data_IF_915998126852
#
_entry.id   IF_915998126852
#
_cell.length_a   1.000
_cell.length_b   1.000
_cell.length_c   1.000
_cell.angle_alpha   90.00
_cell.angle_beta   90.00
_cell.angle_gamma   90.00
#
_symmetry.space_group_name_H-M   'P 1'
#
loop_
_entity.id
_entity.type
_entity.pdbx_description
1 polymer ?
#
# COMPACT_ATOMS: atom_id res chain seq x y z
N UNK A 1 78.14 -33.09 -1.95
CA UNK A 1 77.09 -34.10 -1.59
C UNK A 1 77.49 -34.09 -0.03
N UNK A 2 76.25 -33.82 0.67
CA UNK A 2 74.96 -34.33 0.96
C UNK A 2 73.87 -33.25 1.55
N UNK A 3 72.79 -33.50 0.68
CA UNK A 3 71.33 -32.08 0.96
C UNK A 3 70.90 -33.19 2.10
N UNK A 4 70.68 -31.92 3.12
CA UNK A 4 69.16 -32.35 3.97
C UNK A 4 67.82 -31.73 3.73
N UNK A 5 67.19 -32.59 3.93
CA UNK A 5 65.72 -32.79 3.52
C UNK A 5 65.13 -32.17 4.37
N UNK A 6 63.96 -30.94 4.62
CA UNK A 6 62.88 -30.18 5.55
C UNK A 6 62.04 -30.87 5.69
N UNK A 7 61.55 -31.73 6.58
CA UNK A 7 60.17 -33.30 6.44
C UNK A 7 59.23 -31.79 6.96
N UNK A 8 57.96 -31.65 6.42
CA UNK A 8 56.86 -30.92 6.62
C UNK A 8 56.15 -31.93 7.74
N UNK A 9 55.85 -31.37 8.77
CA UNK A 9 55.48 -31.74 10.29
C UNK A 9 53.88 -31.61 9.36
N UNK A 10 52.71 -32.40 9.29
CA UNK A 10 51.95 -32.11 9.06
C UNK A 10 51.04 -31.07 10.16
N UNK A 11 49.96 -30.37 9.69
CA UNK A 11 49.21 -29.38 10.69
C UNK A 11 48.76 -30.05 11.95
N UNK A 12 48.92 -30.16 12.91
CA UNK A 12 48.62 -30.83 14.37
C UNK A 12 46.83 -30.90 14.44
N UNK A 13 46.35 -32.15 14.52
CA UNK A 13 44.93 -32.80 14.71
C UNK A 13 43.85 -31.14 15.07
N UNK A 14 44.38 -30.96 16.31
CA UNK A 14 43.53 -29.30 16.80
C UNK A 14 43.74 -28.17 15.79
N UNK A 15 44.62 -27.88 14.95
CA UNK A 15 44.75 -27.16 13.97
C UNK A 15 43.51 -27.05 12.87
N UNK A 16 43.26 -28.32 12.72
CA UNK A 16 42.51 -29.13 11.91
C UNK A 16 40.98 -29.21 12.14
N UNK A 17 40.80 -29.70 13.43
CA UNK A 17 39.49 -29.09 13.90
C UNK A 17 38.87 -27.61 14.08
N UNK A 18 40.04 -26.75 14.52
CA UNK A 18 39.95 -25.19 14.43
C UNK A 18 39.35 -25.02 12.90
N UNK A 19 40.31 -25.26 12.04
CA UNK A 19 39.52 -25.00 10.61
C UNK A 19 38.51 -25.97 10.23
N UNK A 20 37.76 -26.59 10.68
CA UNK A 20 36.63 -27.09 10.71
C UNK A 20 35.63 -26.68 11.27
N UNK A 21 35.97 -26.27 12.29
CA UNK A 21 35.11 -25.25 12.91
C UNK A 21 34.48 -23.93 12.43
N UNK A 22 36.04 -23.26 12.20
CA UNK A 22 35.42 -22.12 11.25
C UNK A 22 34.61 -21.72 10.18
N UNK A 23 35.08 -23.32 9.10
CA UNK A 23 34.12 -23.39 7.92
C UNK A 23 32.83 -24.03 8.09
N UNK A 24 32.55 -24.39 9.50
CA UNK A 24 31.10 -24.59 9.89
C UNK A 24 30.50 -23.82 10.46
N UNK A 25 30.67 -23.15 11.37
CA UNK A 25 30.56 -21.52 11.69
C UNK A 25 30.17 -20.18 10.69
N UNK A 26 30.98 -20.36 9.89
CA UNK A 26 30.79 -19.73 8.72
C UNK A 26 29.63 -20.06 7.50
N UNK A 27 29.50 -21.60 6.93
CA UNK A 27 28.62 -21.80 6.62
C UNK A 27 27.31 -21.74 7.32
N UNK A 28 26.87 -21.54 8.42
CA UNK A 28 26.14 -21.50 9.02
C UNK A 28 25.75 -20.11 9.27
N UNK A 29 26.44 -19.34 9.50
CA UNK A 29 26.24 -17.85 9.38
C UNK A 29 25.78 -17.69 8.06
N UNK A 30 26.34 -17.60 6.90
CA UNK A 30 25.97 -17.39 5.66
C UNK A 30 25.18 -17.36 5.05
N UNK A 31 24.50 -19.07 5.80
CA UNK A 31 23.07 -19.35 5.45
C UNK A 31 22.33 -18.56 6.28
N UNK A 32 21.91 -18.20 7.46
CA UNK A 32 20.97 -17.63 8.14
C UNK A 32 21.29 -16.27 7.86
N UNK A 33 22.11 -15.70 7.14
CA UNK A 33 21.73 -14.38 6.28
C UNK A 33 21.23 -14.59 5.37
N UNK A 34 21.52 -15.35 4.35
CA UNK A 34 20.91 -15.58 3.14
C UNK A 34 19.19 -15.45 3.41
N UNK A 35 18.59 -16.45 4.06
CA UNK A 35 17.16 -16.46 4.63
C UNK A 35 16.84 -15.35 5.12
N UNK A 36 17.63 -14.04 5.80
CA UNK A 36 16.82 -13.28 6.48
C UNK A 36 16.92 -11.91 4.84
N UNK A 37 17.32 -11.89 4.26
CA UNK A 37 17.51 -11.37 2.54
C UNK A 37 16.18 -11.62 1.97
N UNK A 38 16.21 -13.09 1.68
CA UNK A 38 14.83 -14.10 0.92
C UNK A 38 13.53 -12.79 1.16
N UNK A 39 13.47 -13.31 2.88
CA UNK A 39 12.20 -12.40 3.81
C UNK A 39 11.71 -11.12 3.67
N UNK A 40 12.69 -10.45 3.38
CA UNK A 40 12.90 -8.93 3.22
C UNK A 40 12.17 -8.67 1.97
N UNK A 41 12.62 -9.11 0.68
CA UNK A 41 12.29 -9.03 -0.44
C UNK A 41 10.43 -9.78 -0.75
N UNK A 42 10.04 -10.15 0.16
CA UNK A 42 8.71 -10.94 -0.22
C UNK A 42 7.78 -10.36 0.74
N UNK A 43 7.72 -8.89 1.15
CA UNK A 43 6.71 -8.06 1.74
C UNK A 43 6.26 -6.87 0.93
N UNK A 44 6.64 -6.58 -0.42
CA UNK A 44 6.67 -5.89 -1.02
C UNK A 44 4.81 -6.31 -2.15
N UNK A 45 3.88 -5.28 -1.55
CA UNK A 45 2.75 -5.87 -2.52
C UNK A 45 2.26 -4.46 -3.60
N UNK A 46 1.99 -4.67 -4.32
CA UNK A 46 1.47 -3.36 -5.83
C UNK A 46 0.46 -4.17 -5.99
N UNK A 47 -0.75 -2.84 -5.84
CA UNK A 47 -1.71 -2.80 -6.34
C UNK A 47 -2.41 -1.51 -6.50
N UNK A 48 -3.73 -1.24 -7.15
CA UNK A 48 -4.76 -0.12 -7.73
C UNK A 48 -5.32 0.50 -6.46
N UNK A 49 -5.69 1.85 -6.57
CA UNK A 49 -6.40 2.50 -5.47
C UNK A 49 -7.78 2.39 -7.19
N UNK A 50 -8.80 2.40 -6.16
CA UNK A 50 -9.68 2.59 -7.68
C UNK A 50 -11.34 3.61 -6.67
N UNK A 51 -11.08 4.81 -7.42
CA UNK A 51 -12.31 5.38 -6.61
C UNK A 51 -13.17 5.67 -8.18
N UNK A 52 -14.54 5.80 -7.16
CA UNK A 52 -15.79 6.27 -8.21
C UNK A 52 -16.22 8.05 -8.04
N UNK A 53 -16.09 8.38 -9.31
CA UNK A 53 -16.15 9.44 -9.16
C UNK A 53 -17.80 9.60 -10.23
N UNK A 54 -18.57 10.84 -9.51
CA UNK A 54 -19.91 10.88 -10.08
C UNK A 54 -19.60 12.68 -10.16
N UNK A 55 -20.16 12.98 -11.22
CA UNK A 55 -20.77 14.21 -11.54
C UNK A 55 -21.93 14.58 -11.12
N UNK A 56 -22.53 15.41 -10.03
CA UNK A 56 -23.99 15.46 -9.82
C UNK A 56 -24.52 17.11 -10.87
N UNK A 57 -25.09 17.00 -10.99
CA UNK A 57 -26.39 18.10 -11.63
C UNK A 57 -27.46 17.99 -11.80
N UNK A 58 -28.17 19.32 -10.92
CA UNK A 58 -29.83 19.30 -11.43
C UNK A 58 -30.06 18.78 -12.77
N UNK A 59 -31.46 18.10 -12.59
CA UNK A 59 -32.59 17.81 -13.50
C UNK A 59 -33.48 18.71 -14.62
N UNK A 60 -33.00 20.03 -13.81
CA UNK A 60 -33.95 21.51 -14.15
C UNK A 60 -32.92 22.48 -13.87
N UNK A 61 -33.13 23.37 -14.82
CA UNK A 61 -32.99 24.83 -14.58
C UNK A 61 -33.33 25.47 -13.93
N UNK A 62 -32.91 26.01 -12.74
CA UNK A 62 -33.15 26.87 -11.64
C UNK A 62 -32.17 27.89 -10.71
N UNK A 63 -32.68 28.49 -10.37
CA UNK A 63 -31.84 29.46 -8.99
C UNK A 63 -31.24 28.77 -7.73
N UNK A 64 -30.38 28.83 -7.87
CA UNK A 64 -29.18 28.27 -6.43
C UNK A 64 -30.01 29.32 -5.26
N UNK A 65 -31.11 28.80 -4.21
CA UNK A 65 -31.20 29.70 -2.84
C UNK A 65 -30.01 29.32 -1.79
N UNK A 66 -29.48 28.06 -1.88
CA UNK A 66 -28.46 27.71 -1.06
C UNK A 66 -27.57 26.42 -1.27
N UNK A 67 -26.76 26.83 -0.96
CA UNK A 67 -25.41 25.82 -0.81
C UNK A 67 -25.52 25.13 0.34
N UNK A 68 -25.92 23.86 0.74
CA UNK A 68 -25.72 23.33 2.20
C UNK A 68 -24.03 22.53 2.49
N UNK A 69 -23.11 22.46 1.78
CA UNK A 69 -22.04 21.37 1.72
C UNK A 69 -20.84 22.32 1.30
N UNK A 70 -20.23 22.27 1.60
CA UNK A 70 -18.65 22.85 1.54
C UNK A 70 -17.82 21.94 1.01
N UNK A 71 -16.77 22.14 0.08
CA UNK A 71 -15.43 21.23 -0.92
C UNK A 71 -14.56 20.30 0.59
N UNK A 72 -14.85 19.11 0.03
CA UNK A 72 -13.70 18.23 1.19
C UNK A 72 -14.73 17.71 2.28
N UNK A 73 -16.53 18.06 2.08
CA UNK A 73 -17.45 17.66 3.29
C UNK A 73 -17.57 16.04 2.37
N UNK A 74 -18.01 14.97 3.65
CA UNK A 74 -18.58 13.98 3.45
C UNK A 74 -20.15 13.67 3.39
N UNK A 75 -20.23 13.05 2.42
CA UNK A 75 -22.09 13.24 2.04
C UNK A 75 -22.59 11.69 2.00
N UNK A 76 -23.89 11.49 2.50
CA UNK A 76 -24.23 10.41 2.03
C UNK A 76 -25.64 10.58 0.76
N UNK A 77 -25.68 9.19 0.67
CA UNK A 77 -26.92 9.30 -0.31
C UNK A 77 -28.30 9.77 -0.15
N UNK A 78 -28.84 10.62 -0.88
CA UNK A 78 -29.72 11.51 -0.69
C UNK A 78 -29.82 12.99 0.45
N UNK A 79 -28.69 12.84 0.74
CA UNK A 79 -28.15 14.20 1.35
C UNK A 79 -28.39 15.80 0.23
N UNK A 80 -28.96 16.63 0.92
CA UNK A 80 -29.43 17.66 -0.09
C UNK A 80 -28.28 18.65 -0.21
N UNK A 81 -27.60 18.54 -1.35
CA UNK A 81 -26.43 19.40 -1.70
C UNK A 81 -26.30 21.39 -2.02
N UNK A 82 -27.84 21.43 -2.47
CA UNK A 82 -28.03 22.24 -3.08
C UNK A 82 -29.54 22.43 -3.19
N UNK A 83 -29.62 23.67 -2.75
CA UNK A 83 -31.85 24.10 -2.88
C UNK A 83 -31.88 24.93 -3.85
N UNK A 84 -32.74 24.68 -4.52
CA UNK A 84 -33.24 25.47 -6.06
C UNK A 84 -34.61 26.00 -5.53
N UNK A 85 -34.60 27.52 -5.89
CA UNK A 85 -35.61 28.10 -5.99
C UNK A 85 -37.09 27.09 -6.92
N UNK A 86 -38.36 26.95 -5.98
CA UNK A 86 -38.94 26.45 -6.57
C UNK A 86 -40.31 26.82 -6.28
N UNK A 87 -40.35 27.98 -5.93
CA UNK A 87 -41.75 28.92 -6.22
C UNK A 87 -42.49 28.88 -8.04
N UNK A 88 -41.77 28.78 -8.70
CA UNK A 88 -42.78 28.68 -10.27
C UNK A 88 -43.49 27.56 -10.06
N UNK A 89 -42.52 26.60 -9.85
CA UNK A 89 -43.02 24.66 -9.77
C UNK A 89 -44.25 24.09 -8.74
N UNK A 90 -44.43 25.24 -7.45
CA UNK A 90 -44.82 25.18 -6.81
C UNK A 90 -46.37 26.00 -7.35
N UNK A 91 -46.10 27.15 -7.84
CA UNK A 91 -47.56 27.54 -8.38
C UNK A 91 -48.41 26.49 -9.44
N UNK A 92 -47.35 26.22 -10.40
CA UNK A 92 -47.40 25.17 -11.51
C UNK A 92 -48.45 23.79 -10.95
N UNK A 93 -47.66 22.97 -9.53
CA UNK A 93 -48.75 21.97 -9.35
C UNK A 93 -50.00 22.12 -8.23
N UNK A 94 -50.07 23.10 -7.69
CA UNK A 94 -51.33 24.07 -7.36
C UNK A 94 -52.33 24.37 -7.79
N UNK A 95 -52.17 24.95 -9.08
CA UNK A 95 -53.02 25.11 -10.45
C UNK A 95 -53.34 24.34 -10.88
N UNK A 96 -52.72 23.12 -10.90
CA UNK A 96 -53.18 21.62 -11.35
C UNK A 96 -53.72 20.63 -10.62
N UNK A 97 -53.51 21.04 -9.23
CA UNK A 97 -54.26 20.36 -8.18
C UNK A 97 -55.92 20.89 -7.95
N UNK A 98 -56.64 22.39 -8.68
CA UNK A 98 -57.58 22.85 -8.74
C UNK A 98 -58.44 23.42 -9.18
N UNK A 99 -57.82 22.34 -10.59
CA UNK A 99 -58.63 22.15 -12.17
C UNK A 99 -59.04 20.73 -12.04
#
# INVERSE_FOLDING_TARGET
MVTVMATHKGPPKAVIAVVVLLLLGGAGWFWWQSQQQAAASANTATGSVEANDYQVAAAIAGRITSVKVAEGDTVAAGDPLVKLDNKALKLQVTQAEQG
#
